data_IF_758260137871
#
_entry.id   IF_758260137871
#
_cell.length_a   1.000
_cell.length_b   1.000
_cell.length_c   1.000
_cell.angle_alpha   90.00
_cell.angle_beta   90.00
_cell.angle_gamma   90.00
#
_symmetry.space_group_name_H-M   'P 1'
#
loop_
_entity.id
_entity.type
_entity.pdbx_description
1 polymer ?
#
# COMPACT_ATOMS: atom_id res chain seq x y z
N UNK A 1 -22.06 14.71 -9.70
CA UNK A 1 -21.27 13.99 -10.24
C UNK A 1 -20.18 14.82 -10.11
N UNK A 2 -18.73 14.79 -9.54
CA UNK A 2 -17.47 14.80 -9.39
C UNK A 2 -16.60 13.82 -9.40
N UNK A 3 -16.04 14.18 -10.92
CA UNK A 3 -15.48 13.08 -11.62
C UNK A 3 -14.49 12.70 -10.93
N UNK A 4 -14.13 11.16 -10.60
CA UNK A 4 -13.14 10.36 -9.92
C UNK A 4 -11.98 10.56 -10.31
N UNK A 5 -12.00 10.44 -11.59
CA UNK A 5 -11.15 10.92 -12.78
C UNK A 5 -9.97 11.57 -12.98
N UNK A 6 -10.05 12.65 -11.67
CA UNK A 6 -8.86 13.64 -11.81
C UNK A 6 -8.01 13.45 -10.75
N UNK A 7 -6.88 12.08 -10.88
CA UNK A 7 -6.02 12.12 -9.99
C UNK A 7 -4.68 13.12 -11.07
N UNK A 8 -4.16 14.38 -10.24
CA UNK A 8 -3.11 15.12 -11.22
C UNK A 8 -2.26 13.85 -11.06
N UNK A 9 -2.10 12.58 -12.65
CA UNK A 9 -1.40 12.76 -13.11
C UNK A 9 0.09 13.91 -13.31
N UNK A 10 0.99 13.74 -12.83
CA UNK A 10 2.10 14.62 -12.92
C UNK A 10 1.87 13.67 -14.38
N UNK A 11 2.17 14.20 -15.49
CA UNK A 11 2.57 13.87 -16.43
C UNK A 11 2.72 13.08 -16.81
N UNK A 12 3.32 11.92 -16.66
CA UNK A 12 4.38 10.56 -17.30
C UNK A 12 5.32 11.70 -17.68
N UNK A 13 6.71 12.21 -17.16
CA UNK A 13 7.49 13.00 -17.99
C UNK A 13 7.38 12.29 -18.89
N UNK A 14 7.32 13.11 -20.45
CA UNK A 14 7.17 12.89 -21.50
C UNK A 14 9.21 12.21 -22.09
N UNK A 15 9.53 11.90 -21.33
CA UNK A 15 10.48 10.94 -21.73
C UNK A 15 10.57 10.46 -23.30
N UNK A 16 11.29 10.79 -23.60
CA UNK A 16 11.60 10.79 -25.15
C UNK A 16 13.51 10.47 -25.44
N UNK A 17 13.25 9.68 -25.96
CA UNK A 17 14.42 9.90 -26.91
C UNK A 17 14.91 10.92 -28.18
N UNK A 18 15.43 11.62 -27.86
CA UNK A 18 15.95 12.50 -28.42
C UNK A 18 16.08 12.57 -30.20
N UNK A 19 15.07 12.92 -30.73
CA UNK A 19 15.15 13.38 -32.49
C UNK A 19 16.71 13.11 -32.98
N UNK A 20 17.28 13.81 -32.09
CA UNK A 20 18.95 13.83 -33.16
C UNK A 20 19.35 12.64 -33.10
N UNK A 21 19.20 11.79 -32.50
CA UNK A 21 20.20 10.23 -32.27
C UNK A 21 19.49 9.52 -32.92
N UNK A 22 18.14 9.94 -32.92
CA UNK A 22 17.14 8.60 -34.26
C UNK A 22 17.60 9.39 -35.46
N UNK A 23 17.76 10.69 -36.33
CA UNK A 23 18.18 10.96 -37.63
C UNK A 23 19.59 10.62 -37.57
N UNK A 24 20.61 11.19 -36.73
CA UNK A 24 22.03 10.63 -37.05
C UNK A 24 22.10 8.72 -37.60
N UNK A 25 20.94 8.20 -36.82
CA UNK A 25 21.13 6.55 -37.14
C UNK A 25 20.32 6.44 -38.57
N UNK A 26 19.72 7.03 -38.72
CA UNK A 26 18.69 6.88 -40.13
C UNK A 26 20.04 7.67 -40.97
N UNK A 27 20.45 8.59 -41.04
CA UNK A 27 21.43 9.78 -41.89
C UNK A 27 22.59 8.21 -42.27
N UNK A 28 23.06 7.34 -41.13
CA UNK A 28 24.37 6.66 -41.12
C UNK A 28 23.55 5.20 -41.94
N UNK A 29 22.45 4.97 -41.87
CA UNK A 29 21.70 3.82 -42.53
C UNK A 29 22.09 3.60 -44.10
N UNK A 30 21.48 5.14 -44.27
CA UNK A 30 21.97 5.31 -45.62
C UNK A 30 23.00 5.89 -46.26
N UNK A 31 24.10 6.24 -45.78
CA UNK A 31 25.63 6.15 -46.52
C UNK A 31 25.89 4.61 -47.05
N UNK A 32 26.63 4.81 -48.29
CA UNK A 32 26.80 3.91 -49.16
C UNK A 32 28.49 3.07 -48.43
N UNK A 33 29.37 4.26 -47.65
CA UNK A 33 30.28 4.05 -47.66
C UNK A 33 30.80 3.32 -46.16
N UNK A 34 30.99 2.66 -45.48
CA UNK A 34 30.70 2.50 -44.20
C UNK A 34 32.28 1.85 -44.03
N UNK A 35 33.10 2.65 -43.56
CA UNK A 35 34.55 2.64 -43.13
C UNK A 35 34.17 2.21 -41.37
N UNK A 36 35.31 1.49 -41.09
CA UNK A 36 35.52 0.74 -39.78
C UNK A 36 35.50 1.24 -38.59
N UNK A 37 35.90 2.84 -38.11
CA UNK A 37 35.34 3.82 -38.14
C UNK A 37 34.29 4.61 -37.35
N UNK A 38 33.28 4.22 -38.88
CA UNK A 38 31.35 4.77 -38.55
C UNK A 38 31.02 3.57 -38.58
N UNK A 39 31.17 2.04 -38.44
CA UNK A 39 30.43 1.09 -37.98
C UNK A 39 30.93 1.10 -35.87
N UNK A 40 31.97 1.38 -35.65
CA UNK A 40 32.26 1.61 -34.51
C UNK A 40 31.13 2.91 -33.81
N UNK A 41 31.25 3.90 -34.66
CA UNK A 41 30.05 5.21 -34.33
C UNK A 41 28.55 4.87 -33.97
N UNK A 42 28.29 3.89 -35.37
CA UNK A 42 27.09 3.58 -35.80
C UNK A 42 26.55 2.32 -34.06
N UNK A 43 27.54 1.56 -33.45
CA UNK A 43 27.32 0.77 -32.61
C UNK A 43 27.17 1.63 -31.30
N UNK A 44 28.41 2.62 -31.52
CA UNK A 44 28.37 3.12 -29.92
C UNK A 44 26.79 4.05 -29.79
N UNK A 45 26.45 4.73 -30.75
CA UNK A 45 25.29 5.07 -30.62
C UNK A 45 23.94 4.72 -30.53
N UNK A 46 23.96 3.37 -31.16
CA UNK A 46 22.84 2.25 -30.93
C UNK A 46 22.57 2.09 -29.58
N UNK A 47 23.89 1.39 -28.73
CA UNK A 47 24.26 1.23 -27.72
C UNK A 47 23.45 2.32 -26.18
N UNK A 48 23.65 3.51 -26.78
CA UNK A 48 23.03 4.91 -26.11
C UNK A 48 21.53 4.72 -26.46
N UNK A 49 20.97 4.58 -27.45
CA UNK A 49 20.09 4.59 -27.79
C UNK A 49 18.94 3.74 -26.59
N UNK A 50 19.63 2.22 -27.00
CA UNK A 50 19.25 1.18 -26.14
C UNK A 50 18.97 0.93 -24.78
N UNK A 51 19.85 2.05 -24.50
CA UNK A 51 20.22 2.16 -22.84
C UNK A 51 19.18 3.13 -22.46
N UNK A 52 18.77 4.00 -23.41
CA UNK A 52 18.16 5.12 -23.15
C UNK A 52 16.27 4.44 -23.27
N UNK A 53 15.87 3.64 -24.24
CA UNK A 53 14.91 2.88 -24.19
C UNK A 53 15.12 2.56 -23.13
N UNK A 54 15.60 1.09 -22.63
CA UNK A 54 15.54 0.50 -21.37
C UNK A 54 15.17 1.81 -20.44
N UNK A 55 16.00 2.77 -19.92
CA UNK A 55 15.57 3.88 -18.79
C UNK A 55 14.41 4.01 -18.96
N UNK A 56 13.68 4.47 -20.02
CA UNK A 56 12.40 4.65 -20.21
C UNK A 56 11.23 3.91 -19.85
N UNK A 57 11.81 2.92 -19.89
CA UNK A 57 10.46 1.61 -20.21
C UNK A 57 10.48 1.34 -18.59
N UNK A 58 11.55 1.32 -18.27
CA UNK A 58 12.20 0.73 -16.56
C UNK A 58 11.05 1.80 -15.83
N UNK A 59 10.96 3.17 -15.95
CA UNK A 59 9.95 4.05 -15.71
C UNK A 59 9.14 4.13 -15.78
N UNK A 60 8.27 3.26 -16.68
CA UNK A 60 6.36 3.59 -17.28
C UNK A 60 6.21 2.75 -16.54
N UNK A 61 7.30 1.18 -16.75
CA UNK A 61 6.91 -0.03 -15.83
C UNK A 61 7.00 0.41 -14.31
N UNK A 62 7.70 1.16 -13.63
CA UNK A 62 7.68 1.51 -12.36
C UNK A 62 6.20 2.30 -11.93
N UNK A 63 6.00 2.95 -12.89
CA UNK A 63 4.22 4.06 -12.68
C UNK A 63 3.46 3.21 -13.50
N UNK A 64 3.20 2.05 -13.85
CA UNK A 64 2.56 1.46 -14.04
C UNK A 64 1.84 0.35 -12.54
N UNK A 65 2.80 0.01 -12.62
CA UNK A 65 2.65 -1.21 -11.22
C UNK A 65 2.31 -0.21 -9.67
N UNK A 66 2.89 1.17 -9.81
CA UNK A 66 2.30 1.98 -9.17
C UNK A 66 0.78 1.91 -9.14
N UNK A 67 0.63 2.39 -10.03
CA UNK A 67 -0.92 3.22 -10.32
C UNK A 67 -1.72 1.59 -10.38
N UNK A 68 -1.55 0.49 -10.78
CA UNK A 68 -2.36 -0.90 -10.62
C UNK A 68 -2.89 -1.13 -9.48
N UNK A 69 -1.59 -0.77 -8.49
CA UNK A 69 -1.64 -1.52 -7.19
C UNK A 69 -2.34 -0.53 -6.63
N UNK A 70 -2.09 0.82 -6.86
CA UNK A 70 -2.97 1.95 -6.12
C UNK A 70 -4.80 2.01 -5.84
N UNK A 71 -4.70 1.83 -7.51
CA UNK A 71 -6.35 1.57 -8.20
C UNK A 71 -6.28 0.56 -7.73
N UNK A 72 -6.24 -0.99 -7.32
CA UNK A 72 -6.78 -2.19 -6.83
C UNK A 72 -7.33 -1.45 -5.57
N UNK A 73 -6.08 -0.91 -4.39
CA UNK A 73 -6.18 -0.82 -3.22
C UNK A 73 -7.60 0.24 -3.16
N UNK A 74 -7.48 1.25 -3.62
CA UNK A 74 -8.93 1.97 -3.70
C UNK A 74 -10.14 1.56 -4.12
N UNK A 75 -10.21 0.41 -4.84
CA UNK A 75 -11.16 -0.40 -5.32
C UNK A 75 -11.74 -1.25 -4.04
N UNK A 76 -11.18 -2.04 -3.63
CA UNK A 76 -11.46 -2.85 -2.23
C UNK A 76 -11.12 -1.78 -1.19
N UNK A 77 -10.84 -1.04 -1.19
CA UNK A 77 -11.70 -0.26 0.39
C UNK A 77 -12.31 1.19 -0.37
N UNK A 78 -13.02 1.03 -1.14
CA UNK A 78 -14.24 2.29 -1.80
C UNK A 78 -14.82 2.93 -0.93
N UNK A 79 -15.42 1.98 0.16
CA UNK A 79 -16.14 2.82 1.36
C UNK A 79 -15.23 3.58 2.08
N UNK A 80 -14.31 3.63 2.31
CA UNK A 80 -13.03 4.33 2.97
C UNK A 80 -12.82 5.41 2.06
N UNK A 81 -12.73 5.28 0.90
CA UNK A 81 -12.40 6.20 0.07
C UNK A 81 -13.10 7.25 -0.43
N UNK A 82 -14.52 7.19 -0.12
CA UNK A 82 -15.43 7.62 -0.21
C UNK A 82 -15.77 8.65 0.77
N UNK A 83 -15.38 8.18 2.26
CA UNK A 83 -16.28 8.71 3.85
C UNK A 83 -15.36 8.93 4.40
N UNK A 84 -14.13 8.57 4.49
CA UNK A 84 -12.63 8.52 5.10
C UNK A 84 -12.95 8.37 6.64
N UNK A 85 -14.25 7.53 6.67
CA UNK A 85 -13.86 6.75 8.15
C UNK A 85 -13.45 5.51 8.45
N UNK A 86 -12.29 5.42 9.18
CA UNK A 86 -11.31 3.98 9.35
C UNK A 86 -12.20 2.88 9.96
N UNK A 87 -13.20 3.13 10.43
CA UNK A 87 -13.80 1.92 10.61
C UNK A 87 -14.77 1.61 9.34
N UNK A 88 -14.87 1.77 7.74
CA UNK A 88 -14.80 1.45 7.04
C UNK A 88 -13.87 0.62 5.99
N UNK A 89 -12.81 0.67 6.94
CA UNK A 89 -11.52 -0.39 6.13
C UNK A 89 -11.63 -1.55 6.19
N UNK A 90 -11.87 -2.33 5.39
CA UNK A 90 -11.97 -3.84 4.96
C UNK A 90 -11.01 -4.32 5.34
N UNK A 91 -10.59 -5.48 5.98
CA UNK A 91 -9.43 -6.49 6.00
C UNK A 91 -8.68 -7.07 5.04
N UNK A 92 -7.60 -6.39 4.49
CA UNK A 92 -6.61 -6.63 3.12
C UNK A 92 -5.84 -6.88 3.55
N UNK A 93 -5.01 -8.45 2.73
CA UNK A 93 -3.59 -8.40 2.72
C UNK A 93 -3.07 -8.03 2.17
N UNK A 94 -1.48 -8.10 1.93
CA UNK A 94 -0.56 -7.91 0.59
C UNK A 94 -0.93 -8.92 -0.57
N UNK A 95 -1.33 -10.55 0.01
CA UNK A 95 -1.50 -11.27 -1.15
C UNK A 95 -2.85 -10.90 -1.93
N UNK A 96 -3.77 -10.70 -1.68
CA UNK A 96 -5.26 -10.24 -1.92
C UNK A 96 -4.75 -9.61 -3.44
N UNK A 97 -3.85 -8.25 -3.13
CA UNK A 97 -3.89 -7.23 -3.47
C UNK A 97 -2.79 -8.02 -4.92
N UNK A 98 -1.50 -8.50 -4.50
CA UNK A 98 -0.80 -9.30 -5.78
C UNK A 98 -1.68 -10.50 -6.34
N UNK A 99 -2.89 -11.36 -6.14
CA UNK A 99 -3.19 -11.94 -6.84
C UNK A 99 -4.17 -11.44 -8.02
N UNK A 100 -4.97 -10.38 -7.13
CA UNK A 100 -5.73 -9.85 -8.38
C UNK A 100 -4.75 -8.63 -9.85
N UNK A 101 -3.84 -8.55 -9.03
CA UNK A 101 -2.82 -7.27 -10.56
C UNK A 101 -2.26 -8.75 -11.07
N UNK A 102 -1.82 -10.36 -10.56
CA UNK A 102 -0.39 -10.80 -11.53
C UNK A 102 0.32 -10.33 -10.90
N UNK A 103 0.74 -10.04 -9.59
CA UNK A 103 2.35 -9.35 -9.30
C UNK A 103 2.60 -10.81 -8.55
N UNK A 104 3.94 -10.17 -8.40
CA UNK A 104 4.96 -10.85 -6.69
C UNK A 104 4.01 -10.35 -5.59
N UNK A 105 4.30 -10.78 -4.47
CA UNK A 105 3.48 -10.16 -3.22
C UNK A 105 4.66 -9.04 -2.40
N UNK A 106 6.47 -9.70 -3.19
CA UNK A 106 6.98 -8.97 -2.69
C UNK A 106 7.30 -7.54 -3.29
N UNK A 107 6.59 -7.36 -4.58
CA UNK A 107 6.70 -6.11 -5.09
C UNK A 107 5.68 -5.35 -4.53
N UNK A 108 4.20 -5.92 -4.67
CA UNK A 108 3.20 -4.82 -3.99
C UNK A 108 3.41 -4.34 -2.63
N UNK A 109 4.18 -5.15 -1.55
CA UNK A 109 4.96 -5.52 0.05
C UNK A 109 6.19 -3.87 -0.30
N UNK A 110 7.28 -3.55 -1.13
CA UNK A 110 8.35 -2.96 -1.81
C UNK A 110 7.38 -1.37 -1.42
N UNK A 111 6.30 -1.58 -2.76
CA UNK A 111 5.12 0.01 -2.88
C UNK A 111 4.63 -0.10 -1.89
N UNK A 112 4.17 -0.75 -0.90
CA UNK A 112 3.31 -0.79 0.38
C UNK A 112 4.27 -0.25 1.70
N UNK A 113 5.10 -0.34 1.69
CA UNK A 113 6.47 -0.04 2.78
C UNK A 113 7.34 1.13 2.64
N UNK A 114 6.85 1.96 1.29
CA UNK A 114 8.19 2.80 0.66
C UNK A 114 6.92 4.10 -0.25
N UNK A 115 5.66 4.05 -0.22
CA UNK A 115 5.04 4.88 -0.86
C UNK A 115 3.67 5.39 0.00
N UNK A 116 3.54 7.00 -0.26
CA UNK A 116 2.51 7.66 0.44
C UNK A 116 1.37 7.58 -0.40
N UNK A 117 -0.08 8.02 -0.16
CA UNK A 117 -0.81 8.28 -0.99
C UNK A 117 -1.53 9.56 -0.52
N UNK A 118 -1.85 10.65 -0.89
CA UNK A 118 -2.38 11.94 -1.03
C UNK A 118 -3.82 11.74 -0.87
N UNK A 119 -4.61 11.91 0.15
CA UNK A 119 -6.21 11.73 0.03
C UNK A 119 -6.71 13.63 0.15
N UNK A 120 -7.96 13.42 0.61
CA UNK A 120 -8.77 14.65 0.90
C UNK A 120 -9.17 14.85 2.41
N UNK A 121 -8.59 13.15 3.10
CA UNK A 121 -8.68 12.87 4.54
C UNK A 121 -7.46 12.51 5.20
N UNK A 122 -6.16 13.49 4.26
CA UNK A 122 -4.92 13.20 4.78
C UNK A 122 -3.83 12.63 3.69
N UNK A 123 -2.63 12.73 4.05
CA UNK A 123 -2.04 11.53 3.54
C UNK A 123 -1.43 10.63 4.43
N UNK A 124 -1.29 9.33 3.63
CA UNK A 124 -0.98 8.52 4.57
C UNK A 124 0.12 7.05 3.70
N UNK A 125 1.00 6.63 4.31
CA UNK A 125 1.43 5.24 3.89
C UNK A 125 0.38 3.82 3.51
N UNK A 126 0.97 3.89 2.10
CA UNK A 126 -0.27 2.73 1.57
C UNK A 126 -0.12 1.03 2.76
N UNK A 127 0.59 0.78 2.96
CA UNK A 127 0.46 0.00 4.36
C UNK A 127 -0.17 -0.14 5.47
N UNK A 128 -0.95 1.79 5.41
CA UNK A 128 -1.72 1.37 6.28
C UNK A 128 -3.35 1.13 6.19
N UNK A 129 -3.17 1.26 5.17
CA UNK A 129 -4.32 0.28 4.16
C UNK A 129 -4.60 -1.85 3.89
N UNK A 130 -3.50 -1.70 4.77
CA UNK A 130 -3.57 -3.66 4.82
C UNK A 130 -3.44 -3.58 6.37
N UNK A 131 -4.40 -4.73 6.17
CA UNK A 131 -4.37 -4.82 8.08
C UNK A 131 -4.17 -6.43 8.16
N UNK A 132 -4.00 -7.37 9.33
CA UNK A 132 -4.09 -8.74 9.42
C UNK A 132 -5.42 -8.79 9.83
N UNK A 133 -6.32 -10.08 9.08
CA UNK A 133 -7.61 -10.10 9.22
C UNK A 133 -7.68 -10.98 10.47
N UNK A 134 -8.53 -11.08 11.07
CA UNK A 134 -8.84 -12.61 11.94
C UNK A 134 -10.67 -12.87 12.02
N UNK A 135 -10.71 -13.98 12.00
CA UNK A 135 -12.16 -14.62 11.67
C UNK A 135 -12.77 -14.53 12.85
N UNK A 136 -13.92 -14.03 13.02
CA UNK A 136 -14.83 -13.64 14.01
C UNK A 136 -15.66 -15.25 14.13
N UNK A 137 -16.77 -15.42 15.60
CA UNK A 137 -17.50 -16.67 15.41
C UNK A 137 -17.98 -16.90 14.70
N UNK A 138 -18.42 -15.87 13.25
CA UNK A 138 -19.17 -16.18 11.95
C UNK A 138 -18.54 -16.96 10.74
N UNK A 139 -17.35 -16.58 11.15
CA UNK A 139 -16.34 -17.24 9.90
C UNK A 139 -16.13 -15.34 9.39
N UNK A 140 -16.59 -14.53 9.10
CA UNK A 140 -16.25 -13.38 8.62
C UNK A 140 -14.76 -13.03 8.83
N UNK A 141 -13.88 -12.33 7.90
CA UNK A 141 -12.74 -11.45 8.73
C UNK A 141 -13.16 -10.23 8.56
N UNK A 142 -12.37 -10.15 9.52
CA UNK A 142 -12.54 -8.95 10.71
C UNK A 142 -11.12 -7.68 10.79
N UNK A 143 -11.49 -6.91 10.65
CA UNK A 143 -9.86 -6.08 10.47
C UNK A 143 -9.47 -5.69 12.21
N UNK A 144 -7.98 -5.94 12.64
CA UNK A 144 -7.39 -5.94 13.58
C UNK A 144 -7.55 -4.72 14.61
N UNK A 145 -7.68 -3.65 13.83
CA UNK A 145 -7.93 -2.22 13.75
C UNK A 145 -9.36 -2.05 14.74
N UNK A 146 -10.29 -2.71 14.13
CA UNK A 146 -11.80 -2.70 14.78
C UNK A 146 -11.77 -3.23 15.92
N UNK A 147 -11.31 -4.65 15.69
CA UNK A 147 -10.77 -5.29 17.31
C UNK A 147 -10.00 -4.17 18.31
N UNK A 148 -9.21 -3.52 17.89
CA UNK A 148 -8.23 -2.45 19.07
C UNK A 148 -9.26 -1.22 19.51
N UNK A 149 -10.02 -1.33 18.27
CA UNK A 149 -11.01 0.34 18.20
C UNK A 149 -12.25 -0.40 19.41
N UNK A 150 -12.40 -1.84 19.48
CA UNK A 150 -13.32 -1.85 20.33
C UNK A 150 -12.94 -2.19 22.08
N UNK A 151 -11.41 -2.47 21.92
CA UNK A 151 -10.66 -2.94 23.61
C UNK A 151 -10.26 -1.39 24.05
N UNK A 152 -9.99 -0.76 23.42
CA UNK A 152 -9.63 0.85 23.73
C UNK A 152 -10.91 1.35 23.59
N UNK A 153 -12.46 1.26 23.75
CA UNK A 153 -13.54 1.76 24.17
C UNK A 153 -13.91 1.22 24.91
N UNK A 154 -13.55 -0.33 25.31
CA UNK A 154 -13.84 -1.13 26.64
C UNK A 154 -13.17 -0.27 27.91
N UNK A 155 -11.90 -0.23 27.80
CA UNK A 155 -10.94 0.10 28.85
C UNK A 155 -11.06 1.65 29.22
N UNK A 156 -11.67 2.37 28.03
CA UNK A 156 -12.09 4.01 28.54
C UNK A 156 -12.92 3.88 29.30
N UNK A 157 -13.80 3.41 29.23
CA UNK A 157 -15.43 2.88 30.19
C UNK A 157 -15.38 2.07 31.05
N UNK A 158 -14.10 1.64 31.71
CA UNK A 158 -13.93 0.59 32.53
C UNK A 158 -13.96 1.37 33.87
N UNK A 159 -14.03 0.72 35.35
CA UNK A 159 -14.06 1.74 36.16
C UNK A 159 -12.74 1.37 36.94
N UNK A 160 -12.09 2.42 36.80
CA UNK A 160 -10.88 2.83 37.41
C UNK A 160 -10.75 2.47 38.93
N UNK A 161 -11.36 2.30 39.78
CA UNK A 161 -11.37 1.87 41.07
C UNK A 161 -11.23 0.05 41.15
N UNK A 162 -11.54 -0.55 39.81
CA UNK A 162 -11.68 -2.13 39.57
C UNK A 162 -11.24 -2.13 37.93
N UNK A 163 -10.29 -1.96 37.79
CA UNK A 163 -9.95 -2.20 35.93
C UNK A 163 -9.89 -3.13 35.34
N UNK A 164 -10.16 -3.90 34.43
CA UNK A 164 -10.13 -4.76 33.28
C UNK A 164 -8.77 -5.77 33.25
N UNK A 165 -8.69 -6.87 34.07
CA UNK A 165 -8.06 -7.69 33.80
C UNK A 165 -7.43 -8.37 32.15
N UNK A 166 -6.61 -8.57 31.22
CA UNK A 166 -6.52 -8.80 29.82
C UNK A 166 -7.23 -10.34 29.90
N UNK A 167 -7.87 -11.00 31.09
CA UNK A 167 -8.43 -11.91 30.49
C UNK A 167 -10.13 -12.10 30.66
N UNK A 168 -10.72 -10.54 31.47
CA UNK A 168 -12.12 -9.87 31.26
C UNK A 168 -11.80 -9.34 30.34
N UNK A 169 -11.07 -8.77 29.34
CA UNK A 169 -11.11 -8.44 28.53
C UNK A 169 -11.33 -9.12 27.24
N UNK A 170 -10.51 -10.74 27.04
CA UNK A 170 -11.07 -11.80 26.55
C UNK A 170 -12.08 -12.09 26.44
N UNK A 171 -12.94 -12.03 27.46
CA UNK A 171 -14.03 -12.57 27.91
C UNK A 171 -15.19 -11.53 26.61
N UNK A 172 -14.99 -10.18 27.39
CA UNK A 172 -15.77 -9.60 26.95
C UNK A 172 -15.94 -9.36 25.23
N UNK A 173 -14.83 -9.45 24.85
CA UNK A 173 -14.66 -9.46 23.32
C UNK A 173 -15.35 -10.63 22.65
N UNK A 174 -15.30 -11.58 23.27
CA UNK A 174 -15.37 -12.96 22.77
C UNK A 174 -17.22 -12.73 22.59
N UNK A 175 -17.95 -12.03 23.97
CA UNK A 175 -19.12 -11.94 23.91
C UNK A 175 -19.82 -11.14 22.89
N UNK A 176 -19.19 -10.28 22.51
CA UNK A 176 -18.76 -9.45 20.90
C UNK A 176 -18.83 -10.13 19.97
N UNK A 177 -18.61 -11.10 19.68
CA UNK A 177 -18.15 -11.96 18.72
C UNK A 177 -17.04 -12.39 17.70
N UNK A 178 -15.60 -11.81 18.88
CA UNK A 178 -14.62 -11.82 18.54
C UNK A 178 -13.75 -12.49 19.52
N UNK A 179 -13.56 -14.05 19.19
CA UNK A 179 -13.26 -15.10 20.25
C UNK A 179 -11.54 -14.84 19.70
N UNK A 180 -10.52 -14.01 20.93
CA UNK A 180 -9.50 -13.52 21.26
C UNK A 180 -8.72 -14.23 22.35
N UNK A 181 -7.67 -14.85 22.09
CA UNK A 181 -7.09 -15.21 23.49
C UNK A 181 -6.15 -14.37 24.29
N UNK A 182 -6.11 -14.36 25.35
CA UNK A 182 -5.62 -13.22 26.75
C UNK A 182 -4.27 -12.90 25.67
N UNK A 183 -3.41 -13.82 24.85
CA UNK A 183 -2.09 -12.86 25.24
C UNK A 183 -2.10 -12.40 23.63
N UNK A 184 -2.91 -12.22 22.57
CA UNK A 184 -3.00 -11.54 21.80
C UNK A 184 -4.09 -10.04 22.33
N UNK A 185 -4.77 -10.26 22.83
CA UNK A 185 -5.29 -9.15 23.87
C UNK A 185 -4.47 -8.13 24.28
N UNK A 186 -3.51 -8.66 25.66
CA UNK A 186 -2.32 -8.27 25.94
C UNK A 186 -1.25 -7.56 25.41
N UNK A 187 -1.01 -7.72 23.70
CA UNK A 187 -0.24 -7.67 22.77
C UNK A 187 -1.06 -6.26 22.03
N UNK A 188 -2.35 -6.71 22.23
CA UNK A 188 -2.93 -5.74 21.50
C UNK A 188 -3.13 -4.15 22.57
N UNK A 189 -3.05 -4.71 23.23
CA UNK A 189 -3.58 -3.07 24.48
C UNK A 189 -1.90 -2.67 24.64
N UNK A 190 -0.51 -3.44 24.59
CA UNK A 190 0.38 -2.59 24.64
C UNK A 190 1.25 -2.11 23.33
N UNK A 191 0.35 -2.45 21.78
CA UNK A 191 0.56 -1.82 21.36
C UNK A 191 -0.40 -0.33 20.80
N UNK A 192 -1.90 -0.42 21.95
CA UNK A 192 -2.13 0.92 22.16
C UNK A 192 -1.43 1.82 23.59
N UNK A 193 -0.53 1.13 23.66
CA UNK A 193 -0.12 2.27 24.75
C UNK A 193 -0.42 2.02 26.50
N UNK A 194 -1.55 1.02 26.30
CA UNK A 194 -2.72 0.94 27.30
C UNK A 194 -1.52 0.47 28.36
N UNK A 195 -1.16 0.57 29.33
CA UNK A 195 -0.43 -0.17 30.71
C UNK A 195 -1.73 -1.48 31.50
N UNK A 196 -1.22 -2.34 31.94
CA UNK A 196 -1.65 -3.45 32.60
C UNK A 196 -2.84 -2.97 34.34
N UNK A 197 -3.85 -3.54 34.29
CA UNK A 197 -5.25 -3.15 35.01
C UNK A 197 -4.54 -2.88 35.99
N UNK A 198 -3.39 -3.53 36.51
CA UNK A 198 -2.43 -2.97 38.15
C UNK A 198 -2.06 -1.64 37.91
N UNK A 199 -1.41 -1.29 36.92
CA UNK A 199 -1.56 0.37 37.17
C UNK A 199 -2.23 1.76 35.94
N UNK A 200 -3.43 0.93 35.86
CA UNK A 200 -4.82 1.76 35.65
C UNK A 200 -5.32 1.54 36.72
N UNK A 201 -4.98 1.27 37.68
CA UNK A 201 -6.47 1.46 39.25
C UNK A 201 -5.82 2.76 39.93
N UNK A 202 -6.54 3.43 39.93
CA UNK A 202 -7.07 4.44 40.59
C UNK A 202 -7.68 4.74 42.38
N UNK A 203 -6.95 4.94 43.05
CA UNK A 203 -7.36 4.88 44.80
C UNK A 203 -8.11 5.78 44.99
#
# INVERSE_FOLDING_TARGET
HRDLHSFPTRRSSDLHVSREYSNMLKGYKEAKDKSKSQKDTVMFIKQKLDAAKWFIDAIRQRQQTLFITMNTIMQYQKEYFLTGDERNLRPMILKDIADEIGMDVSTVSRVANSKYVDTPYGTKLIKEYFSESMKNEQGEDVSTKEIKKILETVIQNELKKKPLTDDKLATILKEKGYPIARRTVAKYREQLGIPVARMRKEI
#
